data_IF_775024251395
#
_entry.id   IF_775024251395
#
_cell.length_a   1.000
_cell.length_b   1.000
_cell.length_c   1.000
_cell.angle_alpha   90.00
_cell.angle_beta   90.00
_cell.angle_gamma   90.00
#
_symmetry.space_group_name_H-M   'P 1'
#
loop_
_entity.id
_entity.type
_entity.pdbx_description
1 polymer ?
#
# COMPACT_ATOMS: atom_id res chain seq x y z
N UNK A 1 42.34 8.44 -1.53
CA UNK A 1 40.88 8.73 -1.83
C UNK A 1 40.59 7.02 -2.87
N UNK A 2 39.80 6.87 -2.39
CA UNK A 2 39.39 5.87 -2.83
C UNK A 2 37.33 5.75 -2.58
N UNK A 3 37.29 6.70 -3.09
CA UNK A 3 35.28 6.09 -3.25
C UNK A 3 34.77 5.43 -3.81
N UNK A 4 35.10 4.32 -3.35
CA UNK A 4 34.03 3.13 -2.95
C UNK A 4 32.70 3.38 -3.25
N UNK A 5 31.98 4.37 -3.66
CA UNK A 5 30.42 4.09 -3.84
C UNK A 5 30.25 2.55 -4.40
N UNK A 6 30.20 1.62 -3.62
CA UNK A 6 29.68 0.33 -4.19
C UNK A 6 28.16 1.29 -5.12
N UNK A 7 28.07 0.23 -6.31
CA UNK A 7 27.12 0.84 -6.57
C UNK A 7 25.91 -0.08 -6.73
N UNK A 8 24.56 0.29 -5.32
CA UNK A 8 24.12 -0.25 -4.61
C UNK A 8 22.98 -0.45 -5.86
N UNK A 9 22.76 -1.57 -6.08
CA UNK A 9 21.16 -2.09 -7.24
C UNK A 9 19.96 -2.62 -6.37
N UNK A 10 19.70 -1.79 -6.29
CA UNK A 10 18.12 -2.11 -5.95
C UNK A 10 16.67 -2.66 -6.83
N UNK A 11 16.70 -4.02 -6.75
CA UNK A 11 15.62 -4.58 -7.10
C UNK A 11 14.08 -4.87 -6.49
N UNK A 12 12.92 -4.26 -6.79
CA UNK A 12 12.03 -5.21 -6.00
C UNK A 12 10.80 -5.25 -6.51
N UNK A 13 9.44 -5.65 -6.01
CA UNK A 13 8.25 -6.48 -6.49
C UNK A 13 7.52 -5.42 -5.32
N UNK A 14 6.30 -4.90 -6.18
CA UNK A 14 5.61 -3.66 -5.21
C UNK A 14 3.98 -4.63 -5.46
N UNK A 15 3.10 -5.43 -4.76
CA UNK A 15 2.41 -5.59 -4.86
C UNK A 15 0.90 -4.82 -4.83
N UNK A 16 -0.04 -5.08 -6.08
CA UNK A 16 -1.24 -4.54 -5.03
C UNK A 16 -1.94 -5.09 -3.93
N UNK A 17 -2.59 -4.39 -3.62
CA UNK A 17 -3.10 -4.25 -2.10
C UNK A 17 -3.91 -5.91 -2.11
N UNK A 18 -3.72 -7.03 -1.40
CA UNK A 18 -4.36 -8.69 -1.52
C UNK A 18 -3.24 -9.50 -2.16
N UNK A 19 -2.82 -8.72 -3.59
CA UNK A 19 -1.86 -9.23 -4.69
C UNK A 19 -0.76 -10.18 -3.93
N UNK A 20 0.08 -9.94 -2.58
CA UNK A 20 0.92 -10.90 -2.04
C UNK A 20 0.44 -12.17 -1.21
N UNK A 21 -0.85 -12.30 -1.67
CA UNK A 21 -0.70 -13.41 -0.48
C UNK A 21 -1.22 -14.69 -1.43
N UNK A 22 -0.74 -14.58 -2.76
CA UNK A 22 -0.56 -15.66 -3.44
C UNK A 22 0.26 -16.26 -3.61
N UNK A 23 1.75 -15.94 -2.40
CA UNK A 23 2.90 -16.26 -2.94
C UNK A 23 3.55 -16.70 -1.70
N UNK A 24 2.98 -16.33 -0.27
CA UNK A 24 3.76 -16.36 0.63
C UNK A 24 2.63 -17.25 1.83
N UNK A 25 1.40 -17.33 1.54
CA UNK A 25 1.23 -18.69 2.05
C UNK A 25 0.29 -18.84 3.69
N UNK A 26 0.73 -17.93 4.27
CA UNK A 26 0.34 -17.24 5.96
C UNK A 26 -0.28 -15.57 5.30
N UNK A 27 -1.42 -15.53 6.58
CA UNK A 27 -1.51 -14.44 6.80
C UNK A 27 -0.75 -13.06 6.58
N UNK A 28 -0.83 -12.00 5.37
CA UNK A 28 -0.68 -10.79 5.21
C UNK A 28 -0.49 -10.27 6.54
N UNK A 29 -1.02 -10.27 7.55
CA UNK A 29 -1.22 -9.29 8.82
C UNK A 29 0.04 -10.23 9.74
N UNK A 30 0.51 -10.65 9.17
CA UNK A 30 1.69 -11.44 9.85
C UNK A 30 3.31 -10.42 9.78
N UNK A 31 3.29 -9.90 8.13
CA UNK A 31 4.16 -9.32 7.66
C UNK A 31 3.99 -7.79 7.97
N UNK A 32 3.33 -7.24 8.47
CA UNK A 32 3.01 -5.47 7.94
C UNK A 32 3.85 -5.40 9.12
N UNK A 33 4.36 -4.10 9.50
CA UNK A 33 5.68 -3.37 9.39
C UNK A 33 6.77 -4.44 9.61
N UNK A 34 7.11 -5.15 9.03
CA UNK A 34 8.48 -5.68 9.13
C UNK A 34 9.07 -6.10 7.81
N UNK A 35 10.49 -6.37 8.56
CA UNK A 35 11.43 -6.25 7.22
C UNK A 35 11.52 -8.13 7.28
N UNK A 36 11.44 -9.38 6.44
CA UNK A 36 12.13 -10.56 6.68
C UNK A 36 12.34 -10.96 5.27
N UNK A 37 13.73 -11.85 5.93
CA UNK A 37 14.38 -12.34 4.69
C UNK A 37 13.51 -13.18 3.95
N UNK A 38 13.69 -13.16 2.40
CA UNK A 38 13.08 -14.08 1.20
C UNK A 38 13.28 -15.22 1.90
N UNK A 39 14.19 -16.18 2.33
CA UNK A 39 14.85 -17.46 2.55
C UNK A 39 14.03 -17.83 3.50
N UNK A 40 13.66 -17.38 4.47
CA UNK A 40 12.80 -17.42 6.12
C UNK A 40 11.48 -17.58 5.33
N UNK A 41 10.97 -16.94 4.49
CA UNK A 41 9.34 -17.16 3.83
C UNK A 41 9.38 -18.11 2.59
N UNK A 42 10.44 -18.15 1.95
CA UNK A 42 10.32 -18.67 0.73
C UNK A 42 10.96 -20.37 1.20
N UNK A 43 11.69 -20.34 2.42
CA UNK A 43 12.96 -21.68 1.87
C UNK A 43 14.32 -21.85 1.02
N UNK A 44 14.86 -22.33 0.96
CA UNK A 44 16.17 -22.93 0.03
C UNK A 44 15.63 -22.05 -1.33
N UNK A 45 14.40 -21.76 -2.20
CA UNK A 45 14.25 -21.25 -3.20
C UNK A 45 14.78 -19.58 -2.85
N UNK A 46 14.10 -19.39 -2.21
CA UNK A 46 14.44 -17.86 -1.81
C UNK A 46 15.90 -17.64 -1.70
N UNK A 47 16.83 -18.48 -1.37
CA UNK A 47 18.27 -18.26 -1.34
C UNK A 47 18.76 -18.60 -2.97
N UNK A 48 18.07 -19.41 -3.65
CA UNK A 48 18.26 -19.96 -5.27
C UNK A 48 17.63 -18.64 -6.09
N UNK A 49 16.53 -17.82 -5.78
CA UNK A 49 16.50 -17.01 -6.32
C UNK A 49 17.57 -15.52 -5.94
N UNK A 50 17.73 -15.08 -4.73
CA UNK A 50 18.91 -14.55 -4.42
C UNK A 50 20.50 -14.69 -5.58
N UNK A 51 20.48 -16.17 -5.80
CA UNK A 51 21.94 -16.84 -5.93
C UNK A 51 21.52 -16.55 -7.74
N UNK A 52 20.45 -16.55 -8.23
CA UNK A 52 20.41 -16.49 -10.31
C UNK A 52 20.56 -15.14 -10.28
N UNK A 53 19.55 -14.37 -8.92
CA UNK A 53 19.36 -12.83 -9.53
C UNK A 53 21.14 -11.96 -9.16
N UNK A 54 22.08 -12.61 -8.48
CA UNK A 54 23.50 -12.15 -8.19
C UNK A 54 24.42 -12.69 -9.68
N UNK A 55 23.67 -14.00 -10.42
CA UNK A 55 24.97 -14.11 -11.51
C UNK A 55 24.17 -13.93 -12.42
N UNK A 56 22.89 -13.02 -12.65
CA UNK A 56 22.39 -12.09 -13.70
C UNK A 56 23.03 -10.94 -14.31
N UNK A 57 24.08 -10.82 -15.40
CA UNK A 57 24.80 -9.51 -15.30
C UNK A 57 23.45 -8.58 -15.89
N UNK A 58 22.55 -8.26 -16.57
CA UNK A 58 22.11 -7.35 -17.17
C UNK A 58 20.23 -6.90 -16.13
N UNK A 59 19.84 -6.22 -16.13
CA UNK A 59 19.09 -5.76 -15.56
C UNK A 59 17.98 -6.40 -16.01
N UNK A 60 17.52 -6.85 -17.27
CA UNK A 60 16.55 -7.04 -17.40
C UNK A 60 16.40 -8.21 -17.84
N UNK A 61 17.55 -9.36 -17.42
CA UNK A 61 17.66 -10.50 -17.00
C UNK A 61 17.34 -11.16 -15.64
N UNK A 62 17.56 -9.98 -14.51
CA UNK A 62 17.23 -10.18 -13.46
C UNK A 62 15.75 -10.16 -13.18
N UNK A 63 15.15 -9.38 -14.21
CA UNK A 63 13.46 -8.89 -14.34
C UNK A 63 12.95 -10.32 -14.48
N UNK A 64 13.38 -10.69 -15.37
CA UNK A 64 13.59 -12.25 -16.07
C UNK A 64 13.02 -13.64 -15.27
N UNK A 65 14.21 -13.51 -14.37
CA UNK A 65 14.98 -14.53 -13.00
C UNK A 65 13.59 -14.30 -11.88
N UNK A 66 13.45 -12.62 -11.55
CA UNK A 66 12.25 -12.57 -10.39
C UNK A 66 10.78 -13.12 -11.29
N UNK A 67 10.31 -12.94 -12.45
CA UNK A 67 9.23 -12.61 -12.87
C UNK A 67 8.93 -14.22 -13.23
N UNK A 68 9.83 -15.22 -13.50
CA UNK A 68 9.54 -16.52 -13.52
C UNK A 68 9.74 -17.54 -12.31
N UNK A 69 10.47 -16.91 -10.98
CA UNK A 69 10.38 -17.15 -9.91
C UNK A 69 8.71 -16.92 -9.41
N UNK A 70 8.03 -15.69 -9.46
CA UNK A 70 6.85 -15.37 -8.77
C UNK A 70 5.98 -16.35 -9.57
N UNK A 71 5.73 -16.68 -10.63
CA UNK A 71 4.52 -17.30 -11.73
C UNK A 71 4.23 -18.65 -11.04
N UNK A 72 5.85 -19.33 -10.85
CA UNK A 72 6.30 -21.10 -10.50
C UNK A 72 5.57 -20.78 -8.49
N UNK A 73 5.35 -19.71 -8.02
CA UNK A 73 4.68 -19.03 -7.03
C UNK A 73 3.29 -18.93 -6.89
N UNK A 74 2.78 -18.73 -8.08
CA UNK A 74 0.90 -18.18 -7.76
C UNK A 74 0.36 -19.24 -7.89
N UNK A 75 -0.24 -19.31 -6.37
CA UNK A 75 -1.16 -20.07 -5.56
C UNK A 75 -2.42 -19.50 -6.44
N UNK A 76 -3.51 -20.35 -6.70
CA UNK A 76 -4.82 -19.94 -6.80
C UNK A 76 -5.16 -19.61 -6.30
N UNK A 77 -6.24 -18.42 -6.18
CA UNK A 77 -7.13 -17.46 -4.91
C UNK A 77 -8.29 -18.43 -4.76
N UNK A 78 -9.06 -18.48 -3.70
CA UNK A 78 -10.07 -19.47 -3.21
C UNK A 78 -11.56 -18.32 -3.57
N UNK A 79 -12.22 -18.64 -3.64
CA UNK A 79 -13.91 -17.81 -3.51
C UNK A 79 -13.77 -16.64 -2.41
N UNK A 80 -13.03 -17.10 -1.14
CA UNK A 80 -12.68 -16.01 -0.28
C UNK A 80 -11.73 -15.02 -0.88
N UNK A 81 -10.88 -15.66 -1.85
CA UNK A 81 -10.24 -14.18 -2.97
C UNK A 81 -10.94 -13.04 -3.69
N UNK A 82 -12.45 -13.56 -4.07
CA UNK A 82 -12.86 -13.09 -4.76
C UNK A 82 -13.60 -11.94 -4.25
N UNK A 83 -14.63 -12.02 -2.57
CA UNK A 83 -14.83 -11.49 -1.98
C UNK A 83 -13.66 -10.62 -1.29
N UNK A 84 -12.96 -10.64 -0.91
CA UNK A 84 -11.66 -9.01 -0.67
C UNK A 84 -11.43 -8.89 -1.61
N UNK A 85 -11.31 -8.67 -3.06
CA UNK A 85 -11.15 -8.15 -4.28
C UNK A 85 -11.89 -6.74 -4.51
N UNK A 86 -13.33 -7.93 -4.24
CA UNK A 86 -14.85 -7.21 -4.44
C UNK A 86 -14.58 -5.87 -3.48
N UNK A 87 -14.30 -6.10 -2.47
CA UNK A 87 -13.94 -5.29 -1.28
C UNK A 87 -12.86 -4.16 -1.10
N UNK A 88 -11.67 -4.77 -1.52
CA UNK A 88 -10.72 -3.56 -2.24
C UNK A 88 -11.35 -2.86 -3.19
N UNK A 89 -12.11 -3.51 -4.48
CA UNK A 89 -12.15 -2.64 -5.32
C UNK A 89 -13.26 -1.24 -5.05
N UNK A 90 -14.20 -1.69 -4.18
CA UNK A 90 -15.36 -1.20 -3.13
C UNK A 90 -15.35 -0.16 -2.18
N UNK A 91 -14.27 -0.12 -1.52
CA UNK A 91 -13.20 0.41 -0.51
C UNK A 91 -12.47 1.65 -1.29
N UNK A 92 -12.03 1.23 -2.44
CA UNK A 92 -10.73 2.32 -3.51
C UNK A 92 -12.04 2.98 -3.92
N UNK A 93 -12.82 2.86 -4.56
CA UNK A 93 -13.61 4.02 -5.24
C UNK A 93 -14.20 4.84 -4.17
N UNK A 94 -14.12 6.58 -4.92
CA UNK A 94 -14.71 7.62 -4.29
C UNK A 94 -15.87 6.99 -3.85
N UNK A 95 -16.52 7.97 -3.03
CA UNK A 95 -18.34 8.25 -2.25
C UNK A 95 -17.97 7.54 -1.37
N UNK A 96 -19.53 7.13 -0.60
CA UNK A 96 -20.14 6.99 0.78
C UNK A 96 -20.20 5.66 0.90
N UNK A 97 -19.24 4.95 0.05
CA UNK A 97 -19.54 3.62 0.63
C UNK A 97 -18.63 2.88 1.65
N UNK A 98 -19.55 2.54 2.44
CA UNK A 98 -19.18 2.21 4.03
C UNK A 98 -18.17 0.62 4.16
N UNK A 99 -17.66 0.59 4.82
CA UNK A 99 -17.25 -0.85 5.63
C UNK A 99 -18.69 -1.94 6.03
N UNK A 100 -19.64 -1.23 6.55
CA UNK A 100 -20.49 -1.77 6.62
C UNK A 100 -21.49 -2.18 5.31
N UNK A 101 -21.72 -1.16 4.32
CA UNK A 101 -22.40 -1.42 2.77
C UNK A 101 -21.53 -2.49 2.70
N UNK A 102 -20.29 -2.87 2.61
CA UNK A 102 -19.85 -3.68 1.98
C UNK A 102 -19.85 -5.19 2.70
N UNK A 103 -19.87 -5.07 4.17
CA UNK A 103 -20.11 -6.20 5.11
C UNK A 103 -21.98 -7.19 4.58
N UNK A 104 -22.60 -5.91 4.25
CA UNK A 104 -23.85 -6.73 3.87
C UNK A 104 -24.30 -7.50 2.47
N UNK A 105 -22.69 -7.58 1.82
CA UNK A 105 -22.95 -7.66 0.67
C UNK A 105 -22.23 -8.84 -0.08
N UNK A 106 -21.09 -9.34 1.24
CA UNK A 106 -20.00 -10.35 0.63
C UNK A 106 -20.98 -11.68 1.33
N UNK A 107 -22.09 -11.77 1.92
CA UNK A 107 -22.35 -13.14 2.14
C UNK A 107 -21.61 -13.71 3.80
N UNK A 108 -20.53 -12.68 4.26
CA UNK A 108 -19.85 -13.06 5.29
C UNK A 108 -20.35 -12.27 6.69
N UNK A 109 -20.35 -13.04 8.05
CA UNK A 109 -20.56 -12.23 9.19
C UNK A 109 -19.28 -11.52 9.22
N UNK A 110 -19.61 -10.03 9.73
CA UNK A 110 -19.13 -9.05 9.99
C UNK A 110 -17.22 -9.62 10.69
N UNK A 111 -17.62 -10.30 11.92
CA UNK A 111 -15.70 -10.75 12.29
C UNK A 111 -15.49 -11.88 11.37
N UNK A 112 -16.02 -12.67 10.49
CA UNK A 112 -15.22 -13.31 9.13
C UNK A 112 -14.72 -12.63 8.47
N UNK A 113 -15.34 -11.42 8.03
CA UNK A 113 -15.71 -10.63 6.76
C UNK A 113 -13.39 -9.59 6.93
N UNK A 114 -13.70 -9.33 8.36
CA UNK A 114 -12.43 -8.60 9.38
C UNK A 114 -11.47 -9.38 8.68
N UNK A 115 -11.61 -11.01 9.52
CA UNK A 115 -10.87 -12.08 9.90
C UNK A 115 -9.81 -12.35 8.27
N UNK A 116 -10.74 -12.94 6.98
CA UNK A 116 -10.23 -12.71 5.85
C UNK A 116 -9.73 -12.04 5.31
N UNK A 117 -10.14 -10.55 5.49
CA UNK A 117 -9.64 -9.05 4.61
C UNK A 117 -8.57 -9.04 5.18
N UNK A 118 -8.43 -8.86 6.83
CA UNK A 118 -7.05 -8.94 7.27
C UNK A 118 -5.65 -9.68 7.06
N UNK A 119 -6.67 -11.41 7.15
CA UNK A 119 -5.29 -12.39 6.29
C UNK A 119 -4.99 -12.26 5.07
N UNK A 120 -5.57 -11.13 4.03
CA UNK A 120 -5.21 -11.34 2.56
C UNK A 120 -4.88 -9.65 2.37
N UNK A 121 -5.02 -8.77 3.27
CA UNK A 121 -4.55 -7.40 3.04
C UNK A 121 -3.62 -7.10 3.78
N UNK A 122 -3.77 -7.57 5.11
CA UNK A 122 -2.64 -7.25 6.27
C UNK A 122 -3.40 -6.09 6.93
N UNK A 123 -4.13 -5.63 6.31
CA UNK A 123 -4.62 -4.60 7.21
C UNK A 123 -6.32 -4.93 7.40
N UNK A 124 -6.78 -4.02 8.81
CA UNK A 124 -8.47 -4.19 8.90
C UNK A 124 -9.16 -3.41 7.89
N UNK A 125 -10.49 -4.01 7.62
CA UNK A 125 -11.25 -2.90 6.01
C UNK A 125 -11.63 -1.63 6.64
N UNK A 126 -11.37 -1.38 7.92
CA UNK A 126 -11.49 -0.11 8.33
C UNK A 126 -9.85 0.60 8.00
N UNK A 127 -9.11 0.40 8.81
CA UNK A 127 -8.28 0.61 8.45
C UNK A 127 -7.43 1.21 6.89
N UNK A 128 -7.32 0.48 5.78
CA UNK A 128 -7.58 -0.07 4.31
C UNK A 128 -8.14 1.30 4.04
N UNK A 129 -9.50 1.22 3.96
CA UNK A 129 -10.56 2.37 3.85
C UNK A 129 -10.40 4.13 4.00
N UNK A 130 -9.31 4.19 5.38
CA UNK A 130 -8.84 5.51 5.80
C UNK A 130 -7.97 6.01 4.99
N UNK A 131 -6.68 4.45 5.01
CA UNK A 131 -5.33 4.84 4.18
C UNK A 131 -5.98 5.39 2.94
N UNK A 132 -7.22 4.26 2.00
CA UNK A 132 -8.09 5.07 0.67
C UNK A 132 -8.15 6.56 0.57
N UNK A 133 -9.53 7.06 1.72
CA UNK A 133 -9.40 8.47 2.05
C UNK A 133 -8.45 9.22 2.06
N UNK A 134 -7.46 8.78 3.08
CA UNK A 134 -6.06 9.62 3.18
C UNK A 134 -4.91 10.09 1.57
N UNK A 135 -5.44 8.38 1.30
CA UNK A 135 -4.61 8.90 -0.51
C UNK A 135 -5.39 9.33 -1.16
N UNK A 136 -6.61 9.55 -1.37
CA UNK A 136 -7.44 10.29 -2.07
C UNK A 136 -7.13 12.29 -1.92
N UNK A 137 -6.66 12.65 -0.56
CA UNK A 137 -6.36 14.13 -0.11
C UNK A 137 -5.04 14.18 -0.53
N UNK A 138 -4.25 13.44 -0.87
CA UNK A 138 -2.50 13.96 -0.82
C UNK A 138 -2.75 14.21 -2.38
N UNK A 139 -4.16 13.63 -3.22
CA UNK A 139 -3.77 13.30 -4.67
C UNK A 139 -4.37 14.88 -4.85
N UNK A 140 -4.77 15.68 -3.88
CA UNK A 140 -5.80 17.21 -3.50
C UNK A 140 -4.90 18.00 -3.24
N UNK A 141 -4.14 17.92 -1.96
CA UNK A 141 -3.63 18.62 -1.23
C UNK A 141 -2.70 19.71 -1.87
N UNK A 142 -2.06 19.90 -3.05
CA UNK A 142 -1.59 20.54 -3.47
C UNK A 142 -2.18 21.57 -4.38
N UNK A 143 -3.80 21.50 -4.75
CA UNK A 143 -4.35 22.08 -5.88
C UNK A 143 -5.34 22.85 -5.44
N UNK A 144 -5.76 22.08 -3.64
CA UNK A 144 -6.99 22.88 -2.92
C UNK A 144 -6.70 24.27 -2.57
N UNK A 145 -7.51 25.08 -2.34
CA UNK A 145 -7.04 26.12 -1.58
C UNK A 145 -7.97 25.94 -0.29
N UNK A 146 -7.32 26.54 0.84
CA UNK A 146 -7.58 26.13 2.17
C UNK A 146 -9.04 26.65 2.42
N UNK A 147 -9.48 26.90 1.89
CA UNK A 147 -11.53 27.17 1.63
C UNK A 147 -12.21 26.16 1.26
N UNK A 148 -11.66 25.54 0.86
CA UNK A 148 -12.78 24.02 0.33
C UNK A 148 -12.54 22.49 1.03
N UNK A 149 -11.61 22.56 2.07
CA UNK A 149 -11.29 21.73 3.03
C UNK A 149 -12.95 20.78 3.06
N UNK A 150 -13.48 21.46 3.72
CA UNK A 150 -15.15 21.11 3.72
C UNK A 150 -15.66 20.08 2.72
N UNK A 151 -15.70 20.84 1.78
CA UNK A 151 -16.35 19.93 0.54
C UNK A 151 -15.47 19.03 0.04
N UNK A 152 -14.18 19.34 0.22
CA UNK A 152 -13.36 18.17 -0.20
C UNK A 152 -12.74 16.87 0.74
N UNK A 153 -13.28 17.12 2.33
CA UNK A 153 -13.47 16.25 3.16
C UNK A 153 -14.71 15.32 2.10
N UNK A 154 -15.88 15.94 2.29
CA UNK A 154 -17.29 15.04 1.96
C UNK A 154 -17.00 14.23 0.62
N UNK A 155 -16.70 14.84 0.10
CA UNK A 155 -15.90 14.09 -1.45
C UNK A 155 -15.33 12.70 -0.97
N UNK A 156 -13.81 12.94 -0.87
CA UNK A 156 -13.11 11.88 -0.33
C UNK A 156 -13.95 11.63 0.90
N UNK A 157 -14.76 11.16 1.25
CA UNK A 157 -15.60 10.27 2.12
C UNK A 157 -15.28 9.97 3.27
N UNK A 158 -15.01 11.61 3.68
CA UNK A 158 -15.00 12.20 5.42
C UNK A 158 -16.33 12.27 5.78
N UNK A 159 -16.66 12.19 6.91
CA UNK A 159 -17.75 13.07 7.57
C UNK A 159 -17.77 14.63 7.52
N UNK A 160 -16.49 14.98 8.05
CA UNK A 160 -16.67 16.76 8.20
C UNK A 160 -14.75 16.79 7.79
N UNK A 161 -14.76 18.22 7.89
CA UNK A 161 -13.35 18.49 8.07
C UNK A 161 -12.66 18.01 9.37
N UNK A 162 -13.26 18.36 10.45
CA UNK A 162 -12.66 17.80 11.44
C UNK A 162 -12.23 16.23 11.53
N UNK A 163 -13.08 15.44 11.05
CA UNK A 163 -12.13 13.76 11.00
C UNK A 163 -11.35 13.40 9.61
N UNK A 164 -11.30 14.71 8.26
CA UNK A 164 -10.50 14.80 7.73
C UNK A 164 -8.91 15.01 8.70
N UNK A 165 -8.87 16.35 8.93
CA UNK A 165 -7.52 16.28 9.65
C UNK A 165 -7.19 15.66 10.71
N UNK A 166 -8.13 15.14 11.70
CA UNK A 166 -7.54 14.06 11.94
C UNK A 166 -6.97 13.08 11.72
N UNK A 167 -7.92 11.92 10.81
CA UNK A 167 -6.93 10.84 9.78
C UNK A 167 -5.36 11.74 9.21
N UNK A 168 -5.41 12.98 8.59
CA UNK A 168 -4.25 13.33 7.94
C UNK A 168 -3.19 13.28 9.16
N UNK A 169 -3.64 14.09 10.02
CA UNK A 169 -2.51 14.56 11.01
C UNK A 169 -1.78 12.35 11.82
N UNK A 170 -2.68 11.90 11.89
CA UNK A 170 -2.38 10.52 12.44
C UNK A 170 -1.44 9.38 11.50
N UNK A 171 -1.68 9.54 10.09
CA UNK A 171 -1.31 9.14 8.98
C UNK A 171 -0.05 10.19 8.18
N UNK A 172 0.30 11.13 8.58
CA UNK A 172 1.06 12.31 8.11
C UNK A 172 2.04 12.88 9.62
N UNK A 173 1.54 12.80 10.59
CA UNK A 173 2.31 13.94 10.69
C UNK A 173 2.20 15.27 11.07
N UNK A 174 1.30 15.88 9.89
CA UNK A 174 1.12 16.87 9.64
C UNK A 174 -0.05 17.25 9.35
N UNK A 175 -1.18 18.62 9.17
CA UNK A 175 -2.31 19.25 8.96
C UNK A 175 -2.22 19.24 7.35
N UNK A 176 -3.03 18.88 7.03
CA UNK A 176 -3.42 19.59 5.41
C UNK A 176 -2.48 20.46 5.00
N UNK A 177 -2.89 21.61 5.85
CA UNK A 177 -2.13 22.85 5.01
C UNK A 177 -0.80 22.90 5.67
N UNK A 178 -0.37 22.32 6.82
CA UNK A 178 1.34 22.17 6.80
C UNK A 178 2.03 21.36 5.95
N UNK A 179 1.22 20.34 5.66
CA UNK A 179 1.70 19.17 4.48
C UNK A 179 1.81 19.84 2.92
N UNK A 180 0.69 20.99 2.63
CA UNK A 180 0.92 21.84 1.81
C UNK A 180 2.08 22.37 1.64
N UNK A 181 2.53 23.16 2.60
CA UNK A 181 3.76 24.30 2.61
C UNK A 181 5.02 23.45 2.55
N UNK A 182 5.36 22.84 3.22
CA UNK A 182 5.75 21.89 3.02
C UNK A 182 6.53 21.21 1.92
N UNK A 183 5.76 20.88 1.00
CA UNK A 183 5.14 20.33 -0.19
C UNK A 183 5.94 21.37 -1.40
N UNK A 184 5.31 22.92 -1.01
CA UNK A 184 5.81 23.92 -2.03
C UNK A 184 7.21 24.40 -1.51
N UNK A 185 7.74 24.42 -0.25
CA UNK A 185 8.95 24.99 0.26
C UNK A 185 9.94 23.36 -0.65
N UNK A 186 9.76 22.31 -0.44
CA UNK A 186 10.68 20.60 -1.13
C UNK A 186 10.62 21.41 -2.51
N UNK A 187 9.50 21.77 -3.69
CA UNK A 187 9.31 21.99 -4.93
C UNK A 187 10.87 23.02 -4.64
N UNK A 188 10.83 24.21 -3.57
CA UNK A 188 11.28 25.53 -4.46
C UNK A 188 12.84 25.26 -4.08
N UNK A 189 12.91 24.02 -3.14
CA UNK A 189 14.33 23.40 -3.75
C UNK A 189 15.21 22.86 -4.39
N UNK A 190 14.17 21.95 -5.64
CA UNK A 190 14.25 21.29 -6.34
C UNK A 190 14.06 19.65 -5.74
N UNK A 191 13.36 19.36 -5.01
CA UNK A 191 13.44 18.20 -4.70
C UNK A 191 12.05 17.61 -5.12
N UNK A 192 12.12 16.62 -6.30
CA UNK A 192 11.38 15.88 -6.62
C UNK A 192 10.42 14.54 -5.77
N UNK A 193 9.74 14.72 -4.71
CA UNK A 193 8.75 13.56 -4.42
C UNK A 193 8.16 12.85 -5.75
N UNK A 194 8.44 11.72 -5.66
CA UNK A 194 7.85 10.51 -6.19
C UNK A 194 6.37 10.67 -5.89
N UNK A 195 4.95 10.68 -6.81
CA UNK A 195 3.91 10.29 -6.44
C UNK A 195 3.30 9.18 -5.30
N UNK A 196 3.95 8.37 -4.97
CA UNK A 196 3.88 7.16 -4.31
C UNK A 196 5.00 7.13 -3.06
N UNK A 197 6.16 8.06 -2.84
CA UNK A 197 6.98 7.69 -1.83
C UNK A 197 6.76 9.07 -0.91
N UNK A 198 6.01 8.99 0.25
CA UNK A 198 5.82 10.22 1.11
C UNK A 198 6.10 9.32 2.21
N UNK A 199 7.26 9.96 3.62
CA UNK A 199 7.32 9.41 4.56
C UNK A 199 6.45 9.82 5.73
N UNK A 200 5.64 8.66 5.66
CA UNK A 200 4.48 8.45 6.61
C UNK A 200 5.34 8.84 7.54
N UNK A 201 5.01 9.48 8.65
CA UNK A 201 5.26 9.85 10.26
C UNK A 201 5.31 7.80 10.87
N UNK A 202 6.05 7.87 11.62
CA UNK A 202 6.41 5.83 11.75
C UNK A 202 5.83 5.95 13.55
#
# INVERSE_FOLDING_TARGET
MIDTAEEASLLGVHFRPGGAFPFFGLPMSELVDTHVELETLWGRTGGELRERLRNATRPIDKFRVLEAMLVTRLRRLSIQGDVVQYALDALSRSGATTVHDVTQRVGLSHRRFIQVFKAQVGLTPKLFYRVQRFQRILAHVRRVPALEWSHLAVDCGFFDQSHLIRDFVEFSGFSPAEFAGHLQELERRGVHLKRHHLPLAG
#
